data_IF_596385845245
#
_entry.id   IF_596385845245
#
_cell.length_a   1.000
_cell.length_b   1.000
_cell.length_c   1.000
_cell.angle_alpha   90.00
_cell.angle_beta   90.00
_cell.angle_gamma   90.00
#
_symmetry.space_group_name_H-M   'P 1'
#
loop_
_entity.id
_entity.type
_entity.pdbx_description
1 polymer ?
#
# COMPACT_ATOMS: atom_id res chain seq x y z
N UNK A 1 -23.19 -25.54 -18.19
CA UNK A 1 -23.08 -23.99 -17.88
C UNK A 1 -22.58 -23.46 -16.59
N UNK A 2 -21.26 -23.26 -16.46
CA UNK A 2 -20.96 -23.13 -14.47
C UNK A 2 -21.67 -21.61 -14.04
N UNK A 3 -20.87 -20.81 -14.93
CA UNK A 3 -21.13 -19.37 -15.19
C UNK A 3 -22.25 -18.71 -16.29
N UNK A 4 -23.10 -17.55 -16.03
CA UNK A 4 -23.49 -16.56 -16.79
C UNK A 4 -23.03 -15.59 -17.62
N UNK A 5 -21.51 -15.25 -16.60
CA UNK A 5 -20.24 -14.52 -17.27
C UNK A 5 -19.70 -15.43 -19.07
N UNK A 6 -19.68 -17.27 -18.40
CA UNK A 6 -18.94 -17.72 -19.12
C UNK A 6 -19.76 -17.78 -20.91
N UNK A 7 -21.10 -17.35 -20.82
CA UNK A 7 -21.72 -17.37 -21.87
C UNK A 7 -21.66 -16.10 -22.74
N UNK A 8 -21.22 -14.77 -21.83
CA UNK A 8 -20.74 -13.58 -22.41
C UNK A 8 -19.78 -13.57 -23.45
N UNK A 9 -18.71 -14.65 -22.75
CA UNK A 9 -17.47 -14.95 -23.36
C UNK A 9 -17.60 -15.64 -24.69
N UNK A 10 -18.59 -16.32 -25.13
CA UNK A 10 -18.84 -17.22 -26.51
C UNK A 10 -19.50 -16.88 -27.33
N UNK A 11 -18.62 -15.94 -28.13
CA UNK A 11 -19.26 -15.46 -29.75
C UNK A 11 -19.39 -16.53 -30.78
N UNK A 12 -19.73 -16.07 -31.66
CA UNK A 12 -19.39 -16.90 -33.29
C UNK A 12 -18.86 -16.86 -33.92
N UNK A 13 -17.73 -17.25 -35.03
CA UNK A 13 -16.69 -17.07 -35.81
C UNK A 13 -17.56 -16.56 -36.88
N UNK A 14 -17.02 -16.31 -38.49
CA UNK A 14 -17.75 -16.14 -39.35
C UNK A 14 -18.26 -17.52 -40.23
N UNK A 15 -17.70 -18.46 -39.76
CA UNK A 15 -18.24 -19.89 -40.34
C UNK A 15 -19.41 -20.49 -38.97
N UNK A 16 -19.79 -19.83 -38.04
CA UNK A 16 -20.75 -20.32 -37.61
C UNK A 16 -19.96 -20.97 -36.08
N UNK A 17 -19.55 -21.47 -36.09
CA UNK A 17 -18.86 -22.32 -34.93
C UNK A 17 -18.68 -21.26 -33.77
N UNK A 18 -18.60 -21.70 -32.51
CA UNK A 18 -18.85 -21.08 -31.11
C UNK A 18 -17.10 -21.23 -30.79
N UNK A 19 -16.83 -19.84 -30.67
CA UNK A 19 -15.54 -19.07 -30.15
C UNK A 19 -15.60 -18.43 -29.19
N UNK A 20 -14.34 -18.53 -27.82
CA UNK A 20 -13.99 -18.11 -27.30
C UNK A 20 -13.55 -16.88 -27.47
N UNK A 21 -14.25 -15.38 -26.81
CA UNK A 21 -13.63 -14.14 -27.26
C UNK A 21 -12.45 -14.12 -26.31
N UNK A 22 -11.51 -13.60 -27.19
CA UNK A 22 -9.88 -12.80 -26.47
C UNK A 22 -10.25 -11.60 -25.65
N UNK A 23 -9.86 -11.44 -24.48
CA UNK A 23 -9.61 -10.38 -23.65
C UNK A 23 -9.06 -9.54 -24.18
N UNK A 24 -9.65 -8.21 -24.28
CA UNK A 24 -8.96 -6.57 -24.62
C UNK A 24 -7.59 -6.59 -23.87
N UNK A 25 -6.17 -6.43 -24.52
CA UNK A 25 -5.37 -5.63 -23.43
C UNK A 25 -5.93 -4.88 -22.79
N UNK A 26 -5.45 -4.47 -21.05
CA UNK A 26 -5.57 -3.38 -20.20
C UNK A 26 -4.05 -2.76 -19.74
N UNK A 27 -4.30 -3.51 -18.27
CA UNK A 27 -2.84 -3.54 -17.86
C UNK A 27 -1.52 -2.97 -18.50
N UNK A 28 -1.07 -3.64 -19.44
CA UNK A 28 0.37 -3.37 -20.11
C UNK A 28 -0.04 -2.21 -20.95
N UNK A 29 -1.20 -2.00 -21.43
CA UNK A 29 -1.11 -1.03 -22.63
C UNK A 29 -1.65 0.40 -21.75
N UNK A 30 -1.73 0.36 -21.04
CA UNK A 30 -2.72 1.71 -20.03
C UNK A 30 -1.78 2.64 -19.55
N UNK A 31 -1.83 3.58 -19.89
CA UNK A 31 -0.91 4.87 -19.34
C UNK A 31 -1.48 5.38 -17.79
N UNK A 32 0.04 4.53 -16.94
CA UNK A 32 0.11 4.52 -15.25
C UNK A 32 -0.63 6.98 -15.06
N UNK A 33 -1.61 6.71 -14.55
CA UNK A 33 -1.59 8.00 -13.68
C UNK A 33 -1.19 8.01 -12.33
N UNK A 34 -0.68 8.81 -11.92
CA UNK A 34 -0.40 9.00 -10.11
C UNK A 34 -1.20 8.11 -9.16
N UNK A 35 -2.61 8.84 -9.43
CA UNK A 35 -3.87 8.30 -8.52
C UNK A 35 -3.96 7.05 -8.66
N UNK A 36 -3.71 5.97 -10.04
CA UNK A 36 -4.02 4.61 -9.55
C UNK A 36 -2.81 4.01 -9.00
N UNK A 37 -1.62 4.83 -9.46
CA UNK A 37 -0.77 4.07 -8.68
C UNK A 37 -0.76 3.91 -7.24
N UNK A 38 -1.10 5.52 -7.04
CA UNK A 38 -1.16 5.76 -5.38
C UNK A 38 -2.29 4.83 -4.98
N UNK A 39 -3.34 4.78 -5.54
CA UNK A 39 -4.36 3.66 -5.27
C UNK A 39 -4.09 2.28 -4.47
N UNK A 40 -3.20 1.80 -5.58
CA UNK A 40 -2.76 0.76 -5.90
C UNK A 40 -1.85 0.57 -4.56
N UNK A 41 -1.10 1.37 -4.25
CA UNK A 41 0.19 1.50 -3.27
C UNK A 41 -0.14 1.37 -2.01
N UNK A 42 -1.46 2.05 -1.77
CA UNK A 42 -2.94 1.84 -0.46
C UNK A 42 -2.95 0.83 -0.05
N UNK A 43 -3.05 -0.13 -0.76
CA UNK A 43 -3.97 -1.22 -0.86
C UNK A 43 -2.72 -1.90 -0.55
N UNK A 44 -1.24 -2.32 -1.00
CA UNK A 44 -0.15 -2.58 -0.73
C UNK A 44 0.17 -2.65 0.56
N UNK A 45 0.61 -0.95 1.07
CA UNK A 45 0.92 -0.57 2.51
C UNK A 45 -0.29 -1.22 3.81
N UNK A 46 -1.39 -1.31 3.30
CA UNK A 46 -2.57 -1.77 4.11
C UNK A 46 -1.99 -3.04 4.51
N UNK A 47 -1.51 -4.21 3.31
CA UNK A 47 -0.89 -5.64 3.32
C UNK A 47 0.08 -5.28 4.42
N UNK A 48 1.16 -4.58 3.94
CA UNK A 48 2.61 -3.99 4.57
C UNK A 48 2.03 -3.95 5.90
N UNK A 49 1.38 -3.18 6.67
CA UNK A 49 1.09 -2.32 8.10
C UNK A 49 0.52 -3.66 8.84
N UNK A 50 -0.41 -4.76 8.43
CA UNK A 50 -0.81 -5.99 8.91
C UNK A 50 0.21 -6.75 8.99
N UNK A 51 1.24 -6.88 8.06
CA UNK A 51 2.29 -8.16 8.20
C UNK A 51 3.16 -7.51 9.38
N UNK A 52 3.93 -6.18 9.32
CA UNK A 52 4.61 -5.81 9.87
C UNK A 52 4.18 -5.28 11.63
N UNK A 53 2.70 -5.10 12.11
CA UNK A 53 1.82 -5.11 13.19
C UNK A 53 2.24 -6.46 13.98
N UNK A 54 2.41 -7.97 13.65
CA UNK A 54 2.78 -8.85 14.22
C UNK A 54 4.21 -8.87 14.66
N UNK A 55 5.59 -8.15 14.03
CA UNK A 55 6.60 -7.76 14.61
C UNK A 55 6.34 -6.56 15.98
N UNK A 56 5.31 -5.85 15.89
CA UNK A 56 5.24 -4.90 16.71
C UNK A 56 4.61 -5.32 17.47
N UNK A 57 3.70 -6.37 17.30
CA UNK A 57 3.23 -7.18 19.10
C UNK A 57 4.07 -8.35 19.12
N UNK A 58 4.95 -8.72 18.64
CA UNK A 58 6.13 -9.41 19.19
C UNK A 58 7.03 -8.52 20.06
N UNK A 59 7.25 -7.23 19.62
CA UNK A 59 8.15 -6.06 20.38
C UNK A 59 7.92 -5.93 21.61
N UNK A 60 6.40 -5.54 21.55
CA UNK A 60 5.63 -5.72 22.95
C UNK A 60 5.42 -6.57 24.23
N UNK A 61 5.38 -7.41 23.39
CA UNK A 61 5.49 -8.86 24.04
C UNK A 61 6.67 -9.09 24.48
N UNK A 62 7.65 -9.00 23.69
CA UNK A 62 9.52 -9.14 24.75
C UNK A 62 9.50 -8.14 25.98
N UNK A 63 9.22 -7.02 25.15
CA UNK A 63 9.29 -5.62 26.88
C UNK A 63 8.37 -5.83 27.69
N UNK A 64 7.39 -6.52 27.78
CA UNK A 64 6.84 -7.34 28.75
C UNK A 64 7.39 -8.90 29.65
N UNK A 65 8.24 -9.34 28.53
CA UNK A 65 8.41 -10.62 28.97
C UNK A 65 9.74 -10.76 29.96
N UNK A 66 10.88 -9.64 29.82
CA UNK A 66 12.21 -9.08 30.48
C UNK A 66 12.64 -9.04 29.38
N UNK A 67 14.41 -8.92 30.08
CA UNK A 67 15.21 -8.32 29.14
C UNK A 67 16.26 -8.98 28.56
N UNK A 68 15.83 -10.44 28.66
CA UNK A 68 16.81 -11.34 27.73
C UNK A 68 15.55 -11.76 26.24
N UNK A 69 14.39 -11.37 26.35
CA UNK A 69 13.48 -11.43 25.32
C UNK A 69 13.37 -9.78 24.47
N UNK A 70 13.51 -8.91 25.39
CA UNK A 70 13.90 -7.68 24.69
C UNK A 70 14.93 -7.45 24.02
N UNK A 71 16.48 -7.47 24.48
CA UNK A 71 17.64 -7.55 23.77
C UNK A 71 17.63 -8.50 22.64
N UNK A 72 16.83 -9.40 22.85
CA UNK A 72 16.67 -10.59 21.34
C UNK A 72 15.69 -9.90 19.91
N UNK A 73 14.98 -9.22 20.54
CA UNK A 73 14.17 -8.26 19.52
C UNK A 73 15.05 -6.88 19.32
N UNK A 74 15.51 -6.83 20.11
CA UNK A 74 16.51 -5.28 19.46
C UNK A 74 17.80 -5.62 19.03
N UNK A 75 17.91 -6.88 18.90
CA UNK A 75 19.07 -7.21 18.43
C UNK A 75 18.65 -7.46 16.96
N UNK A 76 17.72 -8.30 16.37
CA UNK A 76 16.91 -8.51 15.12
C UNK A 76 17.03 -6.92 14.41
N UNK A 77 16.04 -5.53 15.40
CA UNK A 77 15.61 -4.82 14.88
C UNK A 77 17.14 -3.87 14.38
N UNK A 78 18.19 -3.77 15.26
CA UNK A 78 19.48 -3.82 15.03
C UNK A 78 19.98 -3.85 13.58
N UNK A 79 19.56 -4.79 13.30
CA UNK A 79 20.55 -5.35 12.02
C UNK A 79 20.40 -4.28 10.67
N UNK A 80 20.89 -4.30 10.04
CA UNK A 80 20.43 -3.60 8.40
C UNK A 80 19.24 -4.27 7.83
N UNK A 81 18.94 -5.18 8.30
CA UNK A 81 17.67 -5.81 7.50
C UNK A 81 16.29 -5.72 8.24
N UNK A 82 16.68 -5.63 9.66
CA UNK A 82 15.68 -4.84 10.46
C UNK A 82 15.37 -3.41 10.75
N UNK A 83 16.13 -2.63 10.24
CA UNK A 83 16.38 -1.45 9.96
C UNK A 83 15.58 -0.67 8.75
N UNK A 84 16.11 -1.73 7.43
CA UNK A 84 14.97 -1.56 6.47
C UNK A 84 13.95 -2.05 6.28
N UNK A 85 13.31 -3.37 7.07
CA UNK A 85 11.90 -3.16 7.16
C UNK A 85 11.08 -2.31 8.05
N UNK A 86 12.20 -1.89 8.82
CA UNK A 86 11.14 -0.52 10.02
C UNK A 86 11.20 0.62 9.49
N UNK A 87 12.04 0.87 8.65
CA UNK A 87 11.97 1.92 7.47
C UNK A 87 11.07 1.74 6.65
N UNK A 88 11.10 0.76 5.51
CA UNK A 88 9.69 0.09 4.84
C UNK A 88 8.31 0.51 5.77
N UNK A 89 8.09 -0.34 7.01
CA UNK A 89 6.98 -0.44 7.36
C UNK A 89 6.63 0.85 8.28
N UNK A 90 7.29 2.36 8.46
CA UNK A 90 7.41 3.54 8.85
C UNK A 90 6.91 4.09 7.27
N UNK A 91 7.01 4.07 6.49
CA UNK A 91 6.98 4.83 5.14
C UNK A 91 5.89 4.15 4.77
N UNK A 92 5.35 3.26 4.92
CA UNK A 92 4.11 2.18 4.43
C UNK A 92 3.10 2.95 5.41
N UNK A 93 3.55 3.12 6.77
CA UNK A 93 2.52 4.01 8.23
C UNK A 93 2.21 5.25 7.29
N UNK A 94 3.32 6.19 7.32
CA UNK A 94 2.76 7.36 6.68
C UNK A 94 1.95 7.54 6.08
N UNK A 95 2.63 6.48 4.42
CA UNK A 95 1.47 6.59 3.28
C UNK A 95 0.44 6.27 3.48
N UNK A 96 -0.03 5.11 4.33
CA UNK A 96 -1.44 4.51 4.37
C UNK A 96 -2.31 5.76 5.00
N UNK A 97 -1.63 6.59 6.59
CA UNK A 97 -2.37 7.41 6.96
C UNK A 97 -2.70 8.48 6.00
N UNK A 98 -1.93 9.27 5.24
CA UNK A 98 -2.35 10.25 4.50
C UNK A 98 -2.90 9.89 3.45
N UNK A 99 -2.50 8.80 2.76
CA UNK A 99 -3.64 8.41 1.63
C UNK A 99 -5.15 8.43 2.32
N UNK A 100 -5.03 7.48 3.38
CA UNK A 100 -6.72 7.16 3.97
C UNK A 100 -7.58 8.38 4.39
N UNK A 101 -6.46 9.81 4.90
CA UNK A 101 -7.41 10.81 5.00
C UNK A 101 -7.78 11.73 3.78
N UNK A 102 -6.82 10.88 2.59
CA UNK A 102 -7.50 11.89 1.55
C UNK A 102 -8.81 11.14 0.75
N UNK A 103 -8.89 9.62 1.08
CA UNK A 103 -10.04 9.21 0.68
C UNK A 103 -11.09 9.37 1.76
N UNK A 104 -11.15 9.52 3.00
CA UNK A 104 -11.99 10.34 3.79
C UNK A 104 -12.46 10.96 2.94
N UNK A 105 -11.89 12.30 2.68
CA UNK A 105 -12.06 13.56 2.26
C UNK A 105 -12.72 13.41 1.31
N UNK A 106 -12.49 11.86 0.39
CA UNK A 106 -13.39 11.50 -0.76
C UNK A 106 -14.88 11.12 -0.60
N UNK A 107 -14.94 10.22 0.61
CA UNK A 107 -15.96 9.96 1.09
C UNK A 107 -16.58 10.67 1.71
N UNK A 108 -16.57 12.23 1.77
CA UNK A 108 -17.25 13.15 2.57
C UNK A 108 -17.57 13.92 1.39
N UNK A 109 -16.81 13.68 -0.19
CA UNK A 109 -18.03 13.94 -1.32
C UNK A 109 -16.38 15.63 -1.39
N UNK A 110 -15.52 15.53 -1.15
CA UNK A 110 -14.53 16.58 -1.57
C UNK A 110 -13.26 15.80 -2.77
N UNK A 111 -12.94 17.37 -3.27
CA UNK A 111 -11.75 16.85 -3.89
C UNK A 111 -11.96 16.17 -5.44
N UNK A 112 -12.57 16.22 -5.86
CA UNK A 112 -13.47 15.32 -7.36
C UNK A 112 -13.18 15.88 -8.09
N UNK A 113 -12.87 17.30 -8.55
CA UNK A 113 -11.97 17.95 -9.46
C UNK A 113 -10.76 17.74 -9.96
N UNK A 114 -10.71 17.35 -11.61
CA UNK A 114 -9.02 16.84 -12.11
C UNK A 114 -8.01 17.45 -11.05
N UNK A 115 -8.24 18.91 -11.25
CA UNK A 115 -7.13 19.53 -10.35
C UNK A 115 -6.94 19.00 -8.93
N UNK A 116 -7.75 19.01 -7.86
CA UNK A 116 -7.67 18.41 -6.61
C UNK A 116 -7.47 17.42 -6.77
N UNK A 117 -7.95 16.42 -7.32
CA UNK A 117 -7.71 14.88 -7.13
C UNK A 117 -6.11 14.51 -8.10
N UNK A 118 -5.29 15.66 -8.57
CA UNK A 118 -4.15 15.31 -8.61
C UNK A 118 -3.47 15.87 -7.47
N UNK A 119 -3.36 16.98 -6.98
CA UNK A 119 -2.99 17.89 -6.09
C UNK A 119 -2.65 16.89 -4.90
N UNK A 120 -3.78 16.52 -4.40
CA UNK A 120 -3.85 15.57 -3.03
C UNK A 120 -3.09 14.32 -3.03
N UNK A 121 -2.98 14.17 -4.35
CA UNK A 121 -1.78 12.53 -4.84
C UNK A 121 -0.73 13.18 -4.69
N UNK A 122 0.02 13.96 -5.16
CA UNK A 122 1.25 14.73 -4.92
C UNK A 122 1.17 15.48 -3.45
N UNK A 123 0.16 15.66 -2.73
CA UNK A 123 0.37 16.00 -1.18
C UNK A 123 0.29 14.73 -0.44
N UNK A 124 0.38 13.58 -0.90
CA UNK A 124 0.52 12.54 -0.36
C UNK A 124 1.58 12.37 -0.28
N UNK A 125 2.79 12.18 -1.33
CA UNK A 125 3.79 11.90 -1.57
C UNK A 125 4.73 12.74 -0.98
N UNK A 126 4.61 13.87 -1.09
CA UNK A 126 5.25 14.97 -0.01
C UNK A 126 4.93 14.71 1.21
N UNK A 127 3.90 14.55 1.64
CA UNK A 127 3.82 14.34 3.54
C UNK A 127 4.53 13.28 3.75
N UNK A 128 4.05 12.18 2.92
CA UNK A 128 4.51 10.76 3.39
C UNK A 128 6.43 10.69 3.33
N UNK A 129 6.71 11.48 2.40
CA UNK A 129 8.24 11.60 2.31
C UNK A 129 8.35 12.46 3.74
N UNK A 130 8.20 13.14 3.72
CA UNK A 130 8.68 14.37 4.86
C UNK A 130 8.63 13.96 6.15
N UNK A 131 7.40 13.47 6.65
CA UNK A 131 6.96 12.76 7.67
C UNK A 131 7.95 11.52 7.84
N UNK A 132 8.24 10.54 7.18
CA UNK A 132 9.14 9.57 7.01
C UNK A 132 10.26 9.77 7.74
N UNK A 133 11.09 10.65 6.67
CA UNK A 133 12.53 11.72 6.80
C UNK A 133 12.62 12.05 8.56
N UNK A 134 11.82 13.15 8.60
CA UNK A 134 11.73 13.21 9.85
C UNK A 134 11.41 12.60 11.16
N UNK A 135 10.28 11.35 10.94
CA UNK A 135 11.11 10.23 11.92
C UNK A 135 12.09 9.64 12.17
N UNK A 136 13.03 9.50 11.05
CA UNK A 136 14.19 9.19 10.90
C UNK A 136 15.10 9.64 11.43
N UNK A 137 15.00 10.50 11.53
CA UNK A 137 16.06 12.07 11.95
C UNK A 137 16.19 12.01 13.22
N UNK A 138 14.77 12.25 13.81
CA UNK A 138 14.53 12.04 15.10
C UNK A 138 15.17 10.91 15.89
N UNK A 139 14.72 9.97 15.36
CA UNK A 139 14.74 8.20 16.03
C UNK A 139 16.47 8.41 16.29
N UNK A 140 17.46 8.78 15.12
CA UNK A 140 18.88 8.68 15.09
C UNK A 140 19.20 9.88 16.28
N UNK A 141 18.48 10.85 16.30
CA UNK A 141 19.41 11.89 16.73
C UNK A 141 18.97 12.31 18.60
N UNK A 142 18.00 11.29 19.00
CA UNK A 142 17.63 10.50 20.23
C UNK A 142 18.62 9.52 20.78
N UNK A 143 18.90 8.74 19.57
CA UNK A 143 19.48 7.50 20.09
C UNK A 143 21.01 7.49 20.94
#
# INVERSE_FOLDING_TARGET
MRDVRDALMVGRSSDGKLVRRPLSPHLQVYKPQITTVLSILHRISGVALAAGTLFLVCWLAAGASGPAWFETVQGFAGTILGQLLLFGWTVALFYHLFSGLRHLAWDMGLGFEKAQYTASGWAVVITTTAASLLAWIIGYAVR
#
